data_IF_811099733000
#
_entry.id   IF_811099733000
#
_cell.length_a   1.000
_cell.length_b   1.000
_cell.length_c   1.000
_cell.angle_alpha   90.00
_cell.angle_beta   90.00
_cell.angle_gamma   90.00
#
_symmetry.space_group_name_H-M   'P 1'
#
loop_
_entity.id
_entity.type
_entity.pdbx_description
1 polymer ?
#
# COMPACT_ATOMS: atom_id res chain seq x y z
N UNK A 1 -10.86 32.13 -43.21
CA UNK A 1 -10.13 31.05 -42.51
C UNK A 1 -9.56 31.23 -41.66
N UNK A 2 -10.33 31.08 -40.35
CA UNK A 2 -10.09 30.85 -38.88
C UNK A 2 -9.45 29.32 -38.60
N UNK A 3 -9.08 28.53 -38.87
CA UNK A 3 -8.98 26.95 -38.00
C UNK A 3 -7.71 27.55 -37.45
N UNK A 4 -9.01 28.16 -35.75
CA UNK A 4 -8.24 27.74 -35.03
C UNK A 4 -7.25 26.47 -34.54
N UNK A 5 -6.22 26.37 -34.28
CA UNK A 5 -5.63 25.11 -33.92
C UNK A 5 -6.17 24.83 -32.27
N UNK A 6 -6.90 23.42 -32.70
CA UNK A 6 -7.08 23.07 -31.25
C UNK A 6 -5.93 22.74 -30.56
N UNK A 7 -5.67 23.81 -29.57
CA UNK A 7 -4.70 22.83 -28.98
C UNK A 7 -5.29 22.07 -27.64
N UNK A 8 -4.73 20.58 -28.31
CA UNK A 8 -4.91 19.43 -27.80
C UNK A 8 -4.58 19.61 -26.37
N UNK A 9 -5.22 19.60 -25.01
CA UNK A 9 -4.30 20.35 -23.50
C UNK A 9 -3.51 19.15 -23.45
N UNK A 10 -1.97 19.14 -23.42
CA UNK A 10 -1.48 18.02 -23.12
C UNK A 10 -1.35 17.72 -21.56
N UNK A 11 -1.75 18.54 -20.68
CA UNK A 11 -2.21 18.36 -19.60
C UNK A 11 -3.49 17.86 -19.52
N UNK A 12 -3.72 16.10 -19.05
CA UNK A 12 -4.97 15.99 -18.94
C UNK A 12 -5.43 16.75 -17.63
N UNK A 13 -7.26 16.76 -17.39
CA UNK A 13 -8.21 17.27 -16.60
C UNK A 13 -7.54 16.73 -15.01
N UNK A 14 -6.76 17.12 -14.28
CA UNK A 14 -6.94 16.83 -12.72
C UNK A 14 -8.56 17.05 -12.07
N UNK A 15 -9.26 15.88 -11.76
CA UNK A 15 -10.35 15.91 -11.48
C UNK A 15 -9.99 16.25 -9.90
N UNK A 16 -11.04 16.79 -9.00
CA UNK A 16 -10.75 17.21 -7.39
C UNK A 16 -10.45 16.07 -6.72
N UNK A 17 -10.64 15.18 -7.13
CA UNK A 17 -10.62 13.90 -6.70
C UNK A 17 -8.96 13.22 -6.48
N UNK A 18 -8.58 13.86 -7.47
CA UNK A 18 -7.04 13.12 -8.18
C UNK A 18 -6.62 14.22 -7.26
N UNK A 19 -6.74 15.22 -7.28
CA UNK A 19 -5.60 16.39 -6.27
C UNK A 19 -5.60 15.94 -5.24
N UNK A 20 -6.84 16.08 -4.69
CA UNK A 20 -7.24 15.30 -2.79
C UNK A 20 -6.43 14.37 -2.65
N UNK A 21 -5.96 13.24 -3.61
CA UNK A 21 -5.51 11.91 -2.99
C UNK A 21 -4.13 12.21 -3.45
N UNK A 22 -3.80 12.81 -4.22
CA UNK A 22 -1.91 13.44 -4.52
C UNK A 22 -1.53 13.96 -3.14
N UNK A 23 -2.74 15.56 -2.46
CA UNK A 23 -2.47 15.81 -1.46
C UNK A 23 -1.92 15.19 -0.33
N UNK A 24 -3.09 13.86 -0.21
CA UNK A 24 -3.22 13.03 0.93
C UNK A 24 -1.85 11.97 1.09
N UNK A 25 -1.49 11.50 -0.03
CA UNK A 25 -0.39 10.66 0.16
C UNK A 25 0.74 11.86 0.25
N UNK A 26 1.10 12.86 -0.25
CA UNK A 26 2.37 13.70 -0.09
C UNK A 26 2.38 13.97 1.71
N UNK A 27 1.22 14.18 2.38
CA UNK A 27 1.04 14.11 3.79
C UNK A 27 1.72 12.83 4.12
N UNK A 28 0.87 11.55 3.74
CA UNK A 28 1.10 10.55 4.00
C UNK A 28 2.71 9.81 4.43
N UNK A 29 3.52 10.35 2.89
CA UNK A 29 4.13 10.41 2.57
C UNK A 29 5.39 10.60 3.52
N UNK A 30 5.40 12.21 4.11
CA UNK A 30 5.96 12.79 4.87
C UNK A 30 5.88 12.11 6.50
N UNK A 31 4.94 11.24 6.77
CA UNK A 31 4.49 10.69 8.04
C UNK A 31 5.28 9.38 8.40
N UNK A 32 5.59 8.48 7.01
CA UNK A 32 6.50 7.55 6.78
C UNK A 32 7.39 7.51 6.95
N UNK A 33 8.20 9.13 6.31
CA UNK A 33 9.26 9.32 5.82
C UNK A 33 10.03 9.76 6.89
N UNK A 34 8.97 11.09 8.01
CA UNK A 34 9.61 10.72 9.66
C UNK A 34 9.76 9.98 10.77
N UNK A 35 8.98 8.20 10.66
CA UNK A 35 8.71 7.24 11.33
C UNK A 35 10.12 6.74 10.83
N UNK A 36 10.16 6.39 9.17
CA UNK A 36 11.81 6.08 9.01
C UNK A 36 13.41 6.66 9.29
N UNK A 37 13.28 7.95 9.26
CA UNK A 37 14.23 8.80 9.96
C UNK A 37 14.47 8.78 11.54
N UNK A 38 13.35 9.32 11.87
CA UNK A 38 13.68 8.31 13.26
C UNK A 38 13.90 6.94 13.62
N UNK A 39 13.03 6.19 13.09
CA UNK A 39 13.97 5.09 13.43
C UNK A 39 15.57 4.88 12.67
N UNK A 40 15.79 4.78 11.91
CA UNK A 40 17.29 5.32 11.80
C UNK A 40 18.11 5.82 12.33
N UNK A 41 17.77 6.97 12.58
CA UNK A 41 18.51 7.60 13.82
C UNK A 41 19.03 7.52 15.04
N UNK A 42 17.88 6.78 15.86
CA UNK A 42 17.44 5.78 16.59
C UNK A 42 18.45 4.66 16.81
N UNK A 43 18.32 3.87 15.72
CA UNK A 43 19.33 2.86 15.38
C UNK A 43 21.26 3.22 15.53
N UNK A 44 21.28 4.31 14.86
CA UNK A 44 22.67 4.64 14.53
C UNK A 44 23.18 5.85 15.94
N UNK A 45 22.16 5.62 16.82
CA UNK A 45 22.92 5.94 18.46
C UNK A 45 22.55 5.43 19.64
N UNK A 46 22.04 4.26 18.59
CA UNK A 46 21.93 2.61 19.96
C UNK A 46 23.16 2.24 20.02
N UNK A 47 24.00 1.83 21.04
CA UNK A 47 25.36 1.20 21.05
C UNK A 47 25.20 -0.05 21.01
N UNK A 48 24.01 -1.19 20.47
CA UNK A 48 23.95 -2.48 20.33
C UNK A 48 22.44 -2.12 19.48
N UNK A 49 22.71 -3.02 18.21
CA UNK A 49 21.28 -3.35 17.58
C UNK A 49 21.19 -4.33 16.74
N UNK A 50 20.14 -5.29 17.07
CA UNK A 50 19.53 -6.80 16.58
C UNK A 50 20.61 -6.71 15.23
N UNK A 51 21.07 -7.92 14.57
CA UNK A 51 21.54 -8.29 13.03
C UNK A 51 20.47 -8.60 12.60
N UNK A 52 20.33 -8.18 11.09
CA UNK A 52 19.34 -8.60 10.25
C UNK A 52 18.83 -9.98 10.04
N UNK A 53 17.82 -10.61 10.03
CA UNK A 53 17.53 -12.23 10.71
C UNK A 53 17.56 -12.80 11.42
N UNK A 54 17.82 -12.26 12.43
CA UNK A 54 18.40 -13.35 14.20
C UNK A 54 16.91 -12.91 14.96
N UNK A 55 16.38 -12.09 14.93
CA UNK A 55 14.44 -12.22 15.31
C UNK A 55 13.53 -11.68 14.41
N UNK A 56 14.01 -12.18 12.83
CA UNK A 56 12.85 -11.35 12.05
C UNK A 56 12.98 -12.54 10.75
N UNK A 57 11.88 -12.95 10.42
CA UNK A 57 11.27 -14.36 9.54
C UNK A 57 11.93 -13.41 8.39
N UNK A 58 13.02 -13.26 7.58
CA UNK A 58 12.86 -13.14 5.91
C UNK A 58 12.01 -13.40 5.32
N UNK A 59 12.51 -14.87 5.24
CA UNK A 59 12.01 -15.77 4.18
C UNK A 59 10.43 -15.32 3.85
N UNK A 60 9.90 -15.76 5.19
CA UNK A 60 8.28 -15.28 5.41
C UNK A 60 7.77 -14.03 4.85
N UNK A 61 8.32 -12.59 5.41
CA UNK A 61 8.13 -11.86 4.92
C UNK A 61 8.55 -11.06 3.77
N UNK A 62 9.51 -11.93 3.01
CA UNK A 62 9.92 -11.64 1.56
C UNK A 62 9.41 -12.00 0.73
N UNK A 63 8.48 -13.05 1.16
CA UNK A 63 7.66 -13.96 0.29
C UNK A 63 6.41 -13.06 0.22
N UNK A 64 5.60 -12.32 2.27
CA UNK A 64 4.52 -11.63 1.63
C UNK A 64 4.67 -9.97 1.11
N UNK A 65 5.99 -9.82 0.76
CA UNK A 65 6.40 -8.05 -0.24
C UNK A 65 6.11 -8.87 -1.32
N UNK A 66 6.73 -10.14 -1.93
CA UNK A 66 6.34 -10.55 -3.12
C UNK A 66 4.77 -10.30 -3.84
N UNK A 67 4.01 -11.27 -2.87
CA UNK A 67 2.48 -11.25 -2.74
C UNK A 67 1.90 -9.89 -2.99
N UNK A 68 2.55 -8.81 -2.25
CA UNK A 68 2.05 -7.06 -2.10
C UNK A 68 2.34 -6.70 -3.36
N UNK A 69 3.37 -6.59 -3.96
CA UNK A 69 3.68 -6.36 -5.27
C UNK A 69 3.06 -6.93 -6.45
N UNK A 70 2.74 -8.58 -6.68
CA UNK A 70 1.85 -9.06 -7.49
C UNK A 70 -0.01 -8.59 -7.48
N UNK A 71 -0.16 -7.88 -5.90
CA UNK A 71 -1.54 -6.89 -5.83
C UNK A 71 -1.29 -5.82 -6.73
N UNK A 72 -0.53 -5.25 -6.66
CA UNK A 72 -0.39 -3.83 -7.37
C UNK A 72 -0.22 -4.28 -8.81
N UNK A 73 0.21 -5.18 -9.52
CA UNK A 73 -0.26 -5.82 -10.55
C UNK A 73 -1.50 -5.65 -11.32
N UNK A 74 -2.28 -6.73 -10.47
CA UNK A 74 -3.48 -7.04 -10.16
C UNK A 74 -4.51 -5.60 -10.18
N UNK A 75 -4.11 -4.43 -9.59
CA UNK A 75 -5.23 -3.53 -9.42
C UNK A 75 -4.77 -2.92 -10.73
N UNK A 76 -3.27 -2.12 -11.19
CA UNK A 76 -3.52 -2.11 -12.79
C UNK A 76 -4.54 -3.08 -13.82
N UNK A 77 -4.83 -4.32 -13.65
CA UNK A 77 -5.34 -4.80 -14.64
C UNK A 77 -6.71 -4.80 -14.17
N UNK A 78 -7.21 -4.13 -13.33
CA UNK A 78 -8.18 -3.87 -12.83
C UNK A 78 -9.28 -3.31 -13.48
N UNK A 79 -8.24 -1.66 -13.45
CA UNK A 79 -8.32 -0.68 -14.12
C UNK A 79 -8.69 -0.40 -15.71
N UNK A 80 -7.25 -1.50 -16.42
CA UNK A 80 -6.84 -1.77 -17.87
C UNK A 80 -8.72 -2.61 -18.33
N UNK A 81 -9.25 -3.61 -17.49
CA UNK A 81 -10.37 -3.99 -17.70
C UNK A 81 -11.33 -3.51 -17.94
N UNK A 82 -11.87 -2.51 -17.05
CA UNK A 82 -12.79 -0.79 -17.19
C UNK A 82 -12.72 -0.04 -18.07
N UNK A 83 -11.36 0.43 -18.04
CA UNK A 83 -11.21 1.49 -19.43
C UNK A 83 -11.91 0.64 -21.01
N UNK A 84 -11.88 -0.93 -20.87
CA UNK A 84 -12.03 -2.08 -21.66
C UNK A 84 -13.38 -1.95 -21.86
N UNK A 85 -14.23 -1.80 -20.91
CA UNK A 85 -15.24 -2.12 -20.76
C UNK A 85 -16.17 -3.13 -20.08
N UNK A 86 -14.75 -4.11 -19.57
CA UNK A 86 -15.50 -5.13 -19.13
C UNK A 86 -15.14 -5.14 -17.79
N UNK A 87 -16.61 -5.58 -17.26
CA UNK A 87 -17.35 -5.16 -16.17
C UNK A 87 -16.72 -6.19 -14.83
N UNK A 88 -16.75 -8.18 -15.65
CA UNK A 88 -16.31 -9.00 -15.27
C UNK A 88 -14.93 -8.98 -14.41
N UNK A 89 -13.94 -8.57 -15.84
CA UNK A 89 -12.63 -8.16 -15.40
C UNK A 89 -12.49 -7.20 -14.42
N UNK A 90 -12.68 -6.41 -13.93
CA UNK A 90 -12.72 -5.14 -13.13
C UNK A 90 -12.57 -6.37 -11.56
N UNK A 91 -14.02 -6.65 -11.41
CA UNK A 91 -14.46 -7.52 -10.38
C UNK A 91 -13.55 -8.15 -10.40
N UNK A 92 -12.97 -9.09 -10.63
CA UNK A 92 -11.96 -9.91 -10.43
C UNK A 92 -10.97 -9.83 -10.49
N UNK A 93 -10.40 -8.88 -10.90
CA UNK A 93 -9.18 -7.95 -10.48
C UNK A 93 -9.11 -7.68 -9.26
N UNK A 94 -9.91 -6.90 -8.99
CA UNK A 94 -10.02 -6.12 -7.67
C UNK A 94 -10.23 -7.16 -6.49
N UNK A 95 -11.05 -8.28 -6.62
CA UNK A 95 -11.33 -9.37 -5.53
C UNK A 95 -9.93 -10.44 -5.52
N UNK A 96 -9.21 -10.63 -6.42
CA UNK A 96 -7.56 -10.83 -6.14
C UNK A 96 -6.98 -9.62 -5.34
N UNK A 97 -7.09 -8.30 -5.68
CA UNK A 97 -5.93 -7.40 -5.14
C UNK A 97 -6.07 -7.39 -3.37
N UNK A 98 -8.07 -7.35 -3.43
CA UNK A 98 -8.30 -7.43 -2.35
C UNK A 98 -8.04 -8.75 -1.27
N UNK A 99 -7.83 -9.48 -1.66
CA UNK A 99 -7.23 -11.35 -1.16
C UNK A 99 -6.01 -11.50 -1.21
N UNK A 100 -5.52 -10.88 -1.87
CA UNK A 100 -3.82 -10.55 -1.50
C UNK A 100 -3.28 -9.58 -0.18
N UNK A 101 -4.12 -8.32 -0.67
CA UNK A 101 -4.46 -7.71 0.45
C UNK A 101 -4.67 -8.43 2.28
N UNK A 102 -5.88 -8.98 2.38
CA UNK A 102 -6.04 -9.69 3.31
C UNK A 102 -4.87 -11.23 4.02
N UNK A 103 -4.25 -11.34 2.48
CA UNK A 103 -3.22 -12.41 2.93
C UNK A 103 -1.97 -12.01 3.67
N UNK A 104 -1.57 -10.58 2.96
CA UNK A 104 -0.55 -9.81 3.26
C UNK A 104 -1.02 -9.26 5.27
N UNK A 105 -1.72 -9.18 5.54
CA UNK A 105 -2.61 -8.92 6.60
C UNK A 105 -2.40 -9.92 8.19
N UNK A 106 -3.19 -10.93 7.38
CA UNK A 106 -2.56 -11.95 7.49
C UNK A 106 -2.09 -12.65 8.15
N UNK A 107 -0.64 -12.65 7.57
CA UNK A 107 0.35 -13.32 7.63
C UNK A 107 1.35 -11.74 8.63
N UNK A 108 1.23 -10.68 8.78
CA UNK A 108 1.99 -9.94 9.55
C UNK A 108 0.96 -10.18 11.24
N UNK A 109 -0.11 -10.46 11.21
CA UNK A 109 -0.90 -10.82 12.42
C UNK A 109 -0.25 -12.21 13.04
N UNK A 110 0.14 -13.05 11.87
CA UNK A 110 1.02 -13.91 12.48
C UNK A 110 2.27 -13.66 12.74
N UNK A 111 3.07 -13.08 12.46
CA UNK A 111 4.38 -12.80 12.66
C UNK A 111 4.64 -11.89 14.01
N UNK A 112 3.28 -11.22 14.41
CA UNK A 112 3.49 -10.57 15.64
C UNK A 112 2.67 -11.37 16.90
N UNK A 113 2.20 -12.66 16.33
CA UNK A 113 1.74 -13.15 17.57
C UNK A 113 2.89 -14.26 17.70
N UNK A 114 3.71 -14.71 16.78
CA UNK A 114 5.10 -15.44 17.37
C UNK A 114 5.98 -14.03 18.20
N UNK A 115 5.93 -12.87 17.82
CA UNK A 115 7.27 -12.01 18.00
C UNK A 115 6.84 -11.46 19.52
N UNK A 116 5.49 -11.22 19.61
CA UNK A 116 5.42 -11.30 21.19
C UNK A 116 5.04 -12.28 22.09
N UNK A 117 4.99 -13.74 21.68
CA UNK A 117 5.22 -15.05 22.32
C UNK A 117 6.86 -14.89 22.63
N UNK A 118 7.59 -14.32 22.45
CA UNK A 118 8.78 -14.85 22.20
C UNK A 118 9.46 -13.35 23.19
N UNK A 119 8.49 -12.75 23.16
CA UNK A 119 9.03 -11.55 24.60
C UNK A 119 9.17 -10.42 23.63
N UNK A 120 9.10 -10.59 22.35
CA UNK A 120 9.33 -8.94 21.57
C UNK A 120 8.21 -8.27 21.51
N UNK A 121 8.41 -7.39 22.32
CA UNK A 121 7.24 -6.37 22.83
C UNK A 121 7.70 -4.97 22.41
N UNK A 122 6.71 -3.81 22.20
CA UNK A 122 7.28 -2.30 22.37
C UNK A 122 8.09 -2.00 23.58
N UNK A 123 7.53 -2.75 24.51
CA UNK A 123 8.56 -1.93 25.70
C UNK A 123 9.78 -2.68 26.09
N UNK A 124 10.15 -3.99 25.67
CA UNK A 124 11.23 -4.34 25.70
C UNK A 124 12.71 -4.18 25.27
N UNK A 125 12.69 -3.51 23.64
CA UNK A 125 13.45 -2.78 23.18
C UNK A 125 12.83 -0.98 22.38
N UNK A 126 13.67 -0.20 21.94
CA UNK A 126 13.92 0.53 21.39
C UNK A 126 13.79 0.41 19.84
N UNK A 127 14.31 -1.10 19.33
CA UNK A 127 14.13 -1.93 18.21
C UNK A 127 12.61 -2.57 18.07
N UNK A 128 12.26 -3.01 18.97
CA UNK A 128 10.75 -3.54 18.91
C UNK A 128 9.77 -2.17 18.76
N UNK A 129 9.90 -1.36 19.28
CA UNK A 129 9.56 0.03 19.26
C UNK A 129 8.93 0.43 18.08
N UNK A 130 9.93 0.93 17.40
CA UNK A 130 10.41 1.14 15.70
C UNK A 130 9.84 0.19 15.19
N UNK A 131 10.03 -1.00 15.11
CA UNK A 131 9.30 -2.10 13.99
C UNK A 131 7.98 -2.20 14.89
N UNK A 132 7.24 -2.10 15.67
CA UNK A 132 5.77 -1.84 15.81
C UNK A 132 5.02 -0.55 15.56
N UNK A 133 5.83 0.55 16.12
CA UNK A 133 5.19 1.57 15.23
C UNK A 133 5.11 1.50 13.45
N UNK A 134 6.30 1.66 12.84
CA UNK A 134 6.18 1.52 11.99
C UNK A 134 5.08 0.33 10.90
N UNK A 135 5.87 -0.19 11.45
CA UNK A 135 4.85 -1.69 10.75
C UNK A 135 2.93 -1.78 10.64
N UNK A 136 2.82 -1.60 12.12
CA UNK A 136 1.42 -1.25 12.19
C UNK A 136 0.98 -0.26 11.68
N UNK A 137 1.55 1.12 11.47
CA UNK A 137 1.20 2.18 11.21
C UNK A 137 0.95 2.23 9.41
N UNK A 138 1.53 1.14 9.05
CA UNK A 138 1.45 0.71 7.30
C UNK A 138 0.50 -0.47 7.30
N UNK A 139 0.38 -1.12 8.61
CA UNK A 139 -0.64 -2.54 8.09
C UNK A 139 -2.35 -1.85 8.45
N UNK A 140 -2.11 -0.34 9.66
CA UNK A 140 -3.95 0.35 9.30
C UNK A 140 -3.74 0.86 7.70
N UNK A 141 -2.96 1.01 7.25
CA UNK A 141 -3.32 1.44 5.72
C UNK A 141 -3.62 0.46 4.48
N UNK A 142 -2.96 -0.49 4.36
CA UNK A 142 -3.06 -1.67 3.98
C UNK A 142 -4.69 -2.05 4.10
N UNK A 143 -5.03 -2.19 5.71
CA UNK A 143 -6.38 -2.23 6.20
C UNK A 143 -7.64 -1.01 5.32
N UNK A 144 -7.03 0.06 5.96
CA UNK A 144 -8.32 1.11 5.18
C UNK A 144 -8.38 0.87 3.63
N UNK A 145 -6.99 0.62 3.00
CA UNK A 145 -6.87 -0.10 1.03
C UNK A 145 -8.00 -1.11 1.25
N UNK A 146 -8.00 -2.68 1.85
CA UNK A 146 -8.52 -3.50 1.48
C UNK A 146 -10.25 -3.18 1.55
N UNK A 147 -10.33 -2.62 2.88
CA UNK A 147 -12.07 -1.23 3.03
C UNK A 147 -12.38 -0.66 1.88
N UNK A 148 -11.09 0.02 1.41
CA UNK A 148 -11.82 0.90 0.13
C UNK A 148 -11.64 -0.19 -1.10
N UNK A 149 -11.12 -0.98 -1.15
CA UNK A 149 -11.51 -1.94 -2.66
C UNK A 149 -12.71 -2.81 -1.94
N UNK A 150 -12.74 -2.97 -1.07
CA UNK A 150 -14.27 -3.67 -1.17
C UNK A 150 -15.94 -2.92 -1.31
N UNK A 151 -15.26 -1.80 -0.90
CA UNK A 151 -16.47 -0.44 -1.14
C UNK A 151 -16.80 -0.83 -2.76
N UNK A 152 -15.14 -0.47 -3.30
CA UNK A 152 -15.60 -0.54 -4.79
C UNK A 152 -16.28 -1.54 -5.16
N UNK A 153 -15.64 -2.73 -4.86
CA UNK A 153 -16.10 -3.91 -5.73
C UNK A 153 -17.63 -4.18 -5.50
N UNK A 154 -18.03 -3.87 -4.25
CA UNK A 154 -19.66 -3.67 -3.56
C UNK A 154 -20.00 -2.56 -4.60
N UNK A 155 -20.02 -1.78 -4.88
CA UNK A 155 -20.56 -0.96 -5.91
C UNK A 155 -20.29 -1.24 -7.62
N UNK A 156 -19.01 -2.02 -7.29
CA UNK A 156 -18.99 -2.52 -9.00
C UNK A 156 -20.38 -3.55 -9.54
N UNK A 157 -20.34 -4.64 -8.15
CA UNK A 157 -21.19 -5.49 -8.31
C UNK A 157 -22.60 -5.03 -8.58
N UNK A 158 -22.89 -3.79 -8.15
CA UNK A 158 -24.07 -3.11 -8.70
C UNK A 158 -24.12 -2.23 -9.38
N UNK A 159 -23.18 -2.55 -10.98
CA UNK A 159 -23.32 -1.87 -11.91
C UNK A 159 -22.67 -0.36 -11.83
N UNK A 160 -22.64 0.07 -11.21
CA UNK A 160 -22.35 1.83 -10.79
C UNK A 160 -21.21 1.98 -11.42
N UNK A 161 -20.35 1.63 -11.50
CA UNK A 161 -19.23 2.11 -12.64
C UNK A 161 -19.45 1.85 -14.46
N UNK A 162 -19.04 2.46 -15.36
CA UNK A 162 -18.66 2.67 -17.03
C UNK A 162 -17.32 2.70 -17.26
N UNK A 163 -16.79 2.49 -18.29
CA UNK A 163 -16.04 3.40 -18.85
C UNK A 163 -15.56 4.83 -18.75
N UNK A 164 -16.73 5.48 -18.42
CA UNK A 164 -16.61 6.52 -18.45
C UNK A 164 -16.62 6.97 -17.04
N UNK A 165 -16.52 6.65 -16.54
CA UNK A 165 -16.34 6.74 -15.31
C UNK A 165 -15.06 5.97 -14.03
N UNK A 166 -13.79 5.86 -14.29
CA UNK A 166 -12.81 5.06 -14.17
C UNK A 166 -12.15 5.92 -13.04
N UNK A 167 -12.73 7.47 -12.81
CA UNK A 167 -11.73 8.09 -11.88
C UNK A 167 -11.62 7.71 -10.05
N UNK A 168 -12.84 6.82 -9.65
CA UNK A 168 -12.53 6.36 -8.66
C UNK A 168 -12.11 5.01 -8.21
N UNK A 169 -11.68 4.31 -9.40
CA UNK A 169 -10.72 3.17 -9.70
C UNK A 169 -9.33 3.61 -9.90
N UNK A 170 -9.61 4.34 -10.55
CA UNK A 170 -7.85 5.04 -10.65
C UNK A 170 -7.41 5.76 -9.51
N UNK A 171 -8.17 6.60 -9.01
CA UNK A 171 -7.87 7.25 -6.99
C UNK A 171 -7.68 6.08 -6.35
N UNK A 172 -8.56 4.76 -6.28
CA UNK A 172 -8.39 3.75 -5.41
C UNK A 172 -6.33 3.03 -6.04
N UNK A 173 -6.55 3.29 -7.16
CA UNK A 173 -5.14 2.20 -7.61
C UNK A 173 -3.87 3.23 -7.00
N UNK A 174 -3.96 4.80 -6.95
CA UNK A 174 -2.98 5.48 -6.85
C UNK A 174 -2.25 5.11 -5.74
N UNK A 175 -3.84 5.29 -4.40
CA UNK A 175 -3.88 4.91 -3.10
C UNK A 175 -2.81 3.73 -2.91
N UNK A 176 -3.55 2.58 -3.79
CA UNK A 176 -2.89 0.89 -2.87
C UNK A 176 -1.54 1.07 -3.57
N UNK A 177 -0.94 1.65 -4.79
CA UNK A 177 0.48 1.46 -4.90
C UNK A 177 1.11 2.48 -4.44
N UNK A 178 0.87 3.21 -3.67
CA UNK A 178 1.68 4.35 -2.83
C UNK A 178 1.48 3.30 -1.90
N UNK A 179 0.13 2.52 -0.72
CA UNK A 179 0.51 1.92 0.32
C UNK A 179 2.08 0.81 -0.05
N UNK A 180 1.53 -0.17 -1.87
CA UNK A 180 3.07 -1.17 -1.65
C UNK A 180 3.90 -1.00 -1.50
N UNK A 181 4.48 0.65 -2.38
CA UNK A 181 5.89 1.31 -3.02
C UNK A 181 6.26 1.42 -1.26
N UNK A 182 5.75 2.19 0.10
CA UNK A 182 6.21 2.20 1.12
C UNK A 182 6.63 1.06 1.56
N UNK A 183 5.57 0.26 1.64
CA UNK A 183 6.03 -1.52 2.05
C UNK A 183 7.59 -1.60 1.75
N UNK A 184 7.95 -1.20 0.78
CA UNK A 184 9.25 -2.06 -0.03
C UNK A 184 10.26 -0.86 0.67
N UNK A 185 10.23 0.04 1.44
CA UNK A 185 11.54 1.06 1.85
C UNK A 185 10.84 0.46 3.34
N UNK A 186 9.80 0.01 4.02
CA UNK A 186 9.55 -0.36 5.48
C UNK A 186 10.59 -1.84 5.49
N UNK A 187 10.32 -2.41 4.52
CA UNK A 187 10.62 -4.12 4.68
C UNK A 187 12.39 -3.59 4.23
N UNK A 188 12.50 -3.14 3.53
CA UNK A 188 14.49 -2.55 3.50
C UNK A 188 14.92 -1.98 4.55
N UNK A 189 14.15 -1.07 5.14
CA UNK A 189 15.16 -0.38 6.14
C UNK A 189 14.91 -0.99 7.54
N UNK A 190 14.03 -1.44 7.49
CA UNK A 190 13.68 -2.38 8.64
C UNK A 190 14.02 -4.21 9.33
N UNK A 191 13.87 -4.67 8.07
CA UNK A 191 14.26 -6.12 7.75
C UNK A 191 15.95 -6.83 7.47
N UNK A 192 15.90 -5.67 6.31
CA UNK A 192 17.35 -6.21 5.67
C UNK A 192 18.58 -4.94 6.55
N UNK A 193 18.30 -4.08 6.60
CA UNK A 193 19.57 -2.81 6.59
C UNK A 193 19.28 -3.39 8.39
#
# INVERSE_FOLDING_TARGET
>A
MSEALAIKDPFGKATTGKLGMWLFIIMDGLSFGGLLIGGAALRAAAPSWPNPGEMLNIPLTGFNTFLLICTSFTMVMALNSLEKGSQSGLKKYLALTMAGGLVFLGIQVYEYYHFILDGFIPSTSIYAAVFYATTCFHGLHVLSGVIYIACILYAANQGRYSANDTDHVEILGIFWHFVDLIWIFVFTVIYLI
#
